data_IF_838933991046
#
_entry.id   IF_838933991046
#
_cell.length_a   1.000
_cell.length_b   1.000
_cell.length_c   1.000
_cell.angle_alpha   90.00
_cell.angle_beta   90.00
_cell.angle_gamma   90.00
#
_symmetry.space_group_name_H-M   'P 1'
#
loop_
_entity.id
_entity.type
_entity.pdbx_description
1 polymer ?
#
# COMPACT_ATOMS: atom_id res chain seq x y z
N UNK A 1 0.35 2.58 13.85
CA UNK A 1 -1.03 2.23 13.83
C UNK A 1 -0.98 0.83 14.50
N UNK A 2 -1.88 0.54 15.14
CA UNK A 2 -2.43 -0.90 15.69
C UNK A 2 -2.98 -2.04 14.97
N UNK A 3 -1.87 -3.18 14.78
CA UNK A 3 -1.91 -4.38 14.06
C UNK A 3 -2.27 -5.26 14.96
N UNK A 4 -3.58 -4.78 16.15
CA UNK A 4 -4.17 -5.98 16.59
C UNK A 4 -5.38 -6.74 15.73
N UNK A 5 -5.17 -8.15 15.38
CA UNK A 5 -6.19 -8.98 15.14
C UNK A 5 -5.51 -8.71 13.22
N UNK A 6 -4.48 -8.09 13.06
CA UNK A 6 -3.79 -8.25 11.78
C UNK A 6 -3.24 -8.82 11.27
N UNK A 7 -2.97 -9.49 10.20
CA UNK A 7 -1.78 -10.51 9.59
C UNK A 7 -0.82 -9.73 8.33
N UNK A 8 0.04 -10.45 8.50
CA UNK A 8 0.91 -10.01 7.34
C UNK A 8 0.19 -10.78 5.66
N UNK A 9 -0.29 -10.10 4.88
CA UNK A 9 -0.84 -10.11 3.70
C UNK A 9 0.39 -10.48 2.48
N UNK A 10 1.03 -9.45 2.60
CA UNK A 10 2.99 -9.03 1.59
C UNK A 10 3.22 -8.27 2.42
N UNK A 11 4.72 -8.68 1.97
CA UNK A 11 5.85 -8.02 2.76
C UNK A 11 7.30 -7.82 1.49
N UNK A 12 7.70 -6.64 1.44
CA UNK A 12 8.88 -6.72 0.42
C UNK A 12 9.80 -5.78 1.19
N UNK A 13 10.66 -6.55 2.00
CA UNK A 13 12.18 -5.86 2.07
C UNK A 13 13.15 -5.22 0.93
N UNK A 14 13.70 -3.63 1.58
CA UNK A 14 14.48 -3.40 0.58
C UNK A 14 15.28 -2.35 1.09
N UNK A 15 16.68 -1.86 0.51
CA UNK A 15 17.42 -0.68 1.09
C UNK A 15 17.34 -0.04 0.18
N UNK A 16 17.46 1.35 0.78
CA UNK A 16 17.40 2.51 0.45
C UNK A 16 18.44 3.98 0.94
N UNK A 17 19.74 3.80 0.14
CA UNK A 17 20.54 4.62 0.96
C UNK A 17 20.91 4.34 2.26
N UNK A 18 21.29 3.13 2.33
CA UNK A 18 21.96 2.39 3.38
C UNK A 18 20.96 1.84 4.54
N UNK A 19 20.37 2.01 4.58
CA UNK A 19 18.99 1.98 5.48
C UNK A 19 17.87 0.67 5.22
N UNK A 20 17.90 -0.33 6.08
CA UNK A 20 16.59 -1.39 5.60
C UNK A 20 15.73 -0.57 5.67
N UNK A 21 14.65 -1.43 4.94
CA UNK A 21 13.23 -0.92 4.64
C UNK A 21 12.58 -2.42 4.58
N UNK A 22 11.12 -1.98 5.20
CA UNK A 22 10.00 -2.89 4.32
C UNK A 22 8.56 -2.55 3.95
N UNK A 23 8.41 -2.75 3.24
CA UNK A 23 6.81 -2.02 2.98
C UNK A 23 6.20 -3.77 2.91
N UNK A 24 5.15 -2.96 4.04
CA UNK A 24 4.24 -4.29 4.62
C UNK A 24 2.56 -4.32 3.69
N UNK A 25 1.81 -4.91 3.93
CA UNK A 25 0.28 -4.87 3.80
C UNK A 25 -0.13 -6.16 4.58
N UNK A 26 -0.78 -5.05 5.59
CA UNK A 26 -1.71 -6.03 6.52
C UNK A 26 -2.60 -5.69 5.90
N UNK A 27 -3.67 -7.34 7.00
CA UNK A 27 -5.31 -7.86 6.39
C UNK A 27 -5.55 -8.16 7.65
N UNK A 28 -7.19 -7.99 7.91
CA UNK A 28 -7.80 -8.29 9.36
C UNK A 28 -7.32 -10.50 9.04
N UNK A 29 -6.97 -10.81 10.07
CA UNK A 29 -6.79 -12.00 10.22
C UNK A 29 -7.44 -12.81 9.54
N UNK A 30 -8.81 -12.72 10.18
CA UNK A 30 -10.02 -13.78 9.94
C UNK A 30 -10.35 -13.59 8.29
N UNK A 31 -9.85 -12.78 7.07
CA UNK A 31 -9.75 -12.60 6.19
C UNK A 31 -9.03 -13.49 5.38
N UNK A 32 -8.25 -14.32 6.12
CA UNK A 32 -6.73 -14.97 5.71
C UNK A 32 -6.96 -16.34 6.10
N UNK A 33 -7.23 -17.04 4.70
CA UNK A 33 -7.58 -18.74 4.85
C UNK A 33 -6.11 -19.25 3.99
N UNK A 34 -5.67 -20.05 4.80
CA UNK A 34 -4.51 -21.00 3.63
C UNK A 34 -3.67 -19.98 3.18
N UNK A 35 -3.26 -18.78 3.71
CA UNK A 35 -2.69 -17.45 2.52
C UNK A 35 -3.44 -16.65 1.86
N UNK A 36 -4.39 -17.32 1.61
CA UNK A 36 -5.35 -17.09 0.53
C UNK A 36 -6.42 -16.14 1.08
N UNK A 37 -6.62 -14.36 0.58
CA UNK A 37 -7.43 -13.49 1.14
C UNK A 37 -9.01 -14.00 0.37
N UNK A 38 -10.26 -13.55 1.33
CA UNK A 38 -11.69 -14.31 1.25
C UNK A 38 -11.97 -13.21 2.01
N UNK A 39 -12.56 -11.91 0.83
CA UNK A 39 -12.96 -11.09 0.87
C UNK A 39 -14.69 -11.12 0.25
N UNK A 40 -15.61 -12.18 1.39
CA UNK A 40 -16.80 -11.61 0.65
C UNK A 40 -17.72 -10.54 1.24
N UNK A 41 -16.79 -9.95 2.26
CA UNK A 41 -17.45 -7.76 2.74
C UNK A 41 -16.03 -7.45 2.64
N UNK A 42 -16.03 -6.02 3.05
CA UNK A 42 -15.33 -5.33 3.42
C UNK A 42 -14.10 -5.80 4.40
N UNK A 43 -12.71 -5.65 3.99
CA UNK A 43 -11.74 -5.97 4.86
C UNK A 43 -10.75 -5.14 4.63
N UNK A 44 -10.41 -4.48 6.92
CA UNK A 44 -9.37 -3.73 6.58
C UNK A 44 -8.13 -4.01 5.93
N UNK A 45 -7.66 -3.23 5.22
CA UNK A 45 -6.53 -3.18 4.73
C UNK A 45 -5.14 -2.46 5.92
N UNK A 46 -4.03 -2.25 5.95
CA UNK A 46 -3.12 -1.67 6.58
C UNK A 46 -1.98 -1.36 5.64
N UNK A 47 -1.54 -0.68 4.84
CA UNK A 47 -0.39 -0.56 3.78
C UNK A 47 0.52 0.60 4.78
N UNK A 48 1.84 0.06 5.13
CA UNK A 48 2.64 1.10 6.03
C UNK A 48 4.36 0.58 5.17
N UNK A 49 5.52 1.32 5.65
CA UNK A 49 6.55 1.23 5.33
C UNK A 49 7.16 1.76 6.50
N UNK A 50 8.20 0.59 6.94
CA UNK A 50 8.96 0.57 8.60
C UNK A 50 10.37 0.57 7.65
N UNK A 51 11.67 1.95 8.65
CA UNK A 51 12.58 1.16 8.83
C UNK A 51 13.33 1.73 10.21
N UNK A 52 13.82 1.00 11.17
CA UNK A 52 14.37 0.90 12.05
C UNK A 52 12.88 0.91 12.93
N UNK A 53 13.25 1.73 14.04
CA UNK A 53 12.00 2.22 14.56
C UNK A 53 10.49 3.21 14.24
N UNK A 54 11.03 3.48 13.01
CA UNK A 54 10.10 4.39 12.05
C UNK A 54 8.96 3.67 11.65
N UNK A 55 7.82 4.43 11.48
CA UNK A 55 7.07 3.97 10.94
C UNK A 55 5.84 4.91 10.07
N UNK A 56 5.68 4.43 8.82
CA UNK A 56 4.88 5.53 7.47
C UNK A 56 3.87 4.75 7.18
N UNK A 57 2.31 5.07 7.60
CA UNK A 57 1.35 4.61 7.13
C UNK A 57 0.91 5.37 5.93
N UNK A 58 0.55 4.57 5.03
CA UNK A 58 -0.32 5.22 3.57
C UNK A 58 -1.74 4.37 3.53
N UNK A 59 -1.94 3.72 4.41
CA UNK A 59 -3.98 3.54 4.04
C UNK A 59 -4.16 3.20 4.84
N UNK A 60 -4.76 3.21 5.63
CA UNK A 60 -5.56 2.00 6.68
C UNK A 60 -7.38 2.43 6.53
N UNK A 61 -7.70 1.79 6.01
CA UNK A 61 -8.95 1.71 5.57
C UNK A 61 -9.62 0.47 4.95
N UNK A 62 -11.32 0.89 5.45
CA UNK A 62 -11.95 -0.94 4.88
C UNK A 62 -12.22 -0.87 3.55
N UNK A 63 -11.65 -1.78 2.65
CA UNK A 63 -11.80 -1.96 1.30
C UNK A 63 -13.13 -3.13 0.89
N UNK A 64 -13.67 -2.76 0.00
CA UNK A 64 -14.83 -3.46 -0.51
C UNK A 64 -14.54 -4.10 -1.66
N UNK A 65 -13.91 -5.39 -2.51
CA UNK A 65 -14.21 -5.20 -3.88
C UNK A 65 -12.79 -4.95 -4.54
N UNK A 66 -11.34 -5.00 -3.79
CA UNK A 66 -10.44 -4.62 -4.55
C UNK A 66 -9.27 -5.39 -3.35
N UNK A 67 -8.13 -5.26 -3.98
CA UNK A 67 -7.03 -5.33 -3.37
C UNK A 67 -5.78 -4.35 -3.49
N UNK A 68 -5.42 -3.52 -2.98
CA UNK A 68 -4.35 -2.31 -3.17
C UNK A 68 -3.18 -3.19 -3.28
N UNK A 69 -2.12 -2.15 -3.74
CA UNK A 69 -1.13 -2.87 -4.79
C UNK A 69 0.06 -1.85 -4.27
N UNK A 70 1.40 -1.61 -3.79
CA UNK A 70 2.04 -0.88 -3.87
C UNK A 70 3.33 -1.23 -4.41
N UNK A 71 3.99 0.07 -5.17
CA UNK A 71 5.62 -0.21 -5.88
C UNK A 71 6.27 0.68 -5.08
N UNK A 72 7.41 0.12 -5.05
CA UNK A 72 8.47 1.22 -4.40
C UNK A 72 9.90 1.54 -5.77
N UNK A 73 10.03 2.64 -5.92
CA UNK A 73 11.17 2.89 -6.67
C UNK A 73 11.95 4.06 -6.61
N UNK A 74 13.15 4.50 -7.41
CA UNK A 74 13.73 5.43 -6.76
C UNK A 74 14.24 6.12 -8.46
N UNK A 75 13.91 7.94 -8.15
CA UNK A 75 13.82 8.78 -9.61
C UNK A 75 15.54 8.84 -9.58
N UNK A 76 15.47 9.25 -10.50
CA UNK A 76 17.10 10.22 -11.34
C UNK A 76 17.39 10.99 -10.10
N UNK A 77 16.89 11.80 -8.98
CA UNK A 77 17.65 12.13 -8.06
C UNK A 77 18.00 11.20 -6.92
N UNK A 78 17.81 10.00 -6.99
CA UNK A 78 17.68 8.72 -6.10
C UNK A 78 16.84 9.16 -4.72
N UNK A 79 15.66 9.50 -5.10
CA UNK A 79 14.55 9.95 -4.37
C UNK A 79 13.67 8.78 -4.17
N UNK A 80 13.46 8.33 -2.99
CA UNK A 80 12.41 6.70 -2.89
C UNK A 80 10.87 7.44 -2.91
N UNK A 81 10.16 6.67 -4.12
CA UNK A 81 8.83 6.36 -4.41
C UNK A 81 7.92 5.25 -3.59
N UNK A 82 6.85 5.75 -3.05
CA UNK A 82 6.20 4.73 -2.57
C UNK A 82 4.65 5.19 -3.09
N UNK A 83 4.64 4.33 -4.72
CA UNK A 83 3.06 4.59 -5.32
C UNK A 83 1.92 3.27 -5.16
N UNK A 84 0.94 4.11 -4.54
CA UNK A 84 -0.28 3.04 -4.13
C UNK A 84 -0.96 3.12 -5.13
N UNK A 85 -1.61 1.97 -5.61
CA UNK A 85 -2.70 1.75 -6.79
C UNK A 85 -3.90 1.08 -6.04
N UNK A 86 -5.12 1.93 -6.06
CA UNK A 86 -5.78 1.80 -5.56
C UNK A 86 -7.33 1.07 -6.17
N UNK A 87 -7.07 0.21 -6.98
CA UNK A 87 -8.10 0.07 -8.22
C UNK A 87 -9.75 -0.90 -7.39
N UNK A 88 -10.67 -0.59 -7.73
CA UNK A 88 -11.92 -0.66 -7.02
C UNK A 88 -12.86 -0.96 -8.30
N UNK A 89 -13.83 -1.37 -8.18
CA UNK A 89 -15.30 -1.50 -9.23
C UNK A 89 -15.07 -0.01 -9.78
N UNK A 90 -15.82 0.71 -8.45
CA UNK A 90 -15.99 2.26 -9.24
C UNK A 90 -15.24 3.22 -8.58
N UNK A 91 -13.86 2.70 -8.46
CA UNK A 91 -12.60 3.56 -8.21
C UNK A 91 -11.33 3.54 -8.95
N UNK A 92 -10.67 3.58 -9.44
CA UNK A 92 -9.27 3.61 -9.95
C UNK A 92 -8.48 5.01 -9.38
N UNK A 93 -7.57 4.97 -8.51
CA UNK A 93 -6.68 6.20 -7.67
C UNK A 93 -4.99 5.56 -7.46
N UNK A 94 -4.15 6.46 -7.96
CA UNK A 94 -2.54 6.25 -7.97
C UNK A 94 -2.34 7.49 -6.96
N UNK A 95 -1.62 7.20 -5.96
CA UNK A 95 -1.01 8.47 -5.41
C UNK A 95 0.52 7.65 -5.13
N UNK A 96 0.96 9.28 -4.89
CA UNK A 96 2.65 9.15 -5.13
C UNK A 96 2.74 9.62 -3.82
N UNK A 97 4.02 8.95 -3.11
CA UNK A 97 4.53 9.26 -1.31
C UNK A 97 5.48 9.21 -1.93
N UNK A 98 6.25 10.45 -1.90
CA UNK A 98 7.95 10.57 -1.63
C UNK A 98 8.84 11.14 -0.89
N UNK A 99 9.05 10.57 -0.11
CA UNK A 99 10.07 10.45 1.02
C UNK A 99 11.14 11.42 1.20
N UNK A 100 11.05 11.87 2.21
CA UNK A 100 11.77 13.61 2.54
C UNK A 100 12.65 12.98 3.73
N UNK A 101 14.04 12.31 3.62
CA UNK A 101 15.04 11.92 4.50
C UNK A 101 15.27 13.17 6.37
N UNK A 102 15.21 14.25 5.28
CA UNK A 102 15.72 15.12 5.92
C UNK A 102 14.45 16.02 7.20
N UNK A 103 13.09 15.54 6.95
CA UNK A 103 12.22 15.83 7.87
C UNK A 103 11.35 14.50 8.48
N UNK A 104 12.08 13.26 7.63
CA UNK A 104 11.34 11.57 8.22
C UNK A 104 10.13 11.57 7.96
N UNK A 105 9.87 12.11 6.28
CA UNK A 105 8.34 11.61 6.02
C UNK A 105 8.11 11.84 4.67
N UNK A 106 6.91 11.17 4.25
CA UNK A 106 6.61 11.13 2.86
C UNK A 106 5.28 12.11 2.61
N UNK A 107 5.64 13.06 1.87
CA UNK A 107 4.63 13.89 1.03
C UNK A 107 4.29 13.11 -0.12
N UNK A 108 2.42 12.70 0.18
CA UNK A 108 1.94 12.06 -0.94
C UNK A 108 1.01 12.99 -2.01
N UNK A 109 0.65 12.89 -3.26
CA UNK A 109 0.13 13.70 -4.28
C UNK A 109 -0.87 12.53 -5.02
N UNK A 110 -2.10 12.64 -4.99
CA UNK A 110 -2.66 11.91 -5.74
C UNK A 110 -2.39 11.97 -7.56
N UNK A 111 -1.65 11.13 -8.37
CA UNK A 111 -1.56 11.23 -9.79
C UNK A 111 -2.62 11.02 -10.27
N UNK A 112 -3.32 10.08 -10.08
CA UNK A 112 -4.85 9.73 -10.57
C UNK A 112 -6.16 9.49 -9.91
N UNK A 113 -7.43 10.31 -9.72
CA UNK A 113 -8.30 9.28 -8.90
C UNK A 113 -9.80 10.02 -9.25
N UNK A 114 -9.90 8.68 -10.33
CA UNK A 114 -10.94 8.66 -11.08
C UNK A 114 -11.96 7.99 -10.20
N UNK A 115 -13.19 8.24 -9.69
CA UNK A 115 -13.85 8.16 -8.82
C UNK A 115 -15.53 8.09 -9.87
N UNK A 116 -16.35 6.98 -9.75
CA UNK A 116 -17.90 6.77 -10.19
C UNK A 116 -17.53 5.72 -11.26
N UNK A 117 -16.33 5.53 -11.66
CA UNK A 117 -15.63 5.12 -12.64
C UNK A 117 -17.13 3.36 -12.96
N UNK A 118 -16.55 3.35 -14.22
CA UNK A 118 -17.31 1.71 -14.28
C UNK A 118 -15.66 0.61 -14.82
N UNK A 119 -15.47 -0.03 -14.09
CA UNK A 119 -14.02 -0.79 -14.41
C UNK A 119 -14.48 -1.87 -15.12
N UNK A 120 -13.47 -2.07 -16.50
CA UNK A 120 -14.03 -3.26 -17.13
C UNK A 120 -13.36 -4.32 -17.23
N UNK A 121 -11.66 -4.28 -17.22
CA UNK A 121 -11.16 -5.31 -16.81
C UNK A 121 -9.28 -4.90 -16.99
N UNK A 122 -8.74 -5.72 -17.13
CA UNK A 122 -7.14 -5.51 -17.10
C UNK A 122 -6.64 -6.93 -17.53
N UNK A 123 -5.37 -6.78 -18.56
CA UNK A 123 -4.41 -7.93 -19.30
C UNK A 123 -3.45 -8.54 -18.48
N UNK A 124 -2.85 -9.19 -18.69
CA UNK A 124 -1.58 -9.35 -18.02
C UNK A 124 -1.23 -10.91 -17.56
N UNK A 125 -3.16 -11.41 -16.97
CA UNK A 125 -2.79 -12.57 -16.41
C UNK A 125 -3.58 -13.82 -16.32
#
# INVERSE_FOLDING_TARGET
>A
GNLQGMATYSSCPFVHEDSQWELQIYVQEDMLIDGELTMDDSCRFLIQAVSGEDSYVFLDEMIQLGIPEADIWEDEQEKMHIVLRDVRTARYKVSDFVFNPEEKKFIGSDVLDGEGINYIGTTGK
#
